data_IF_901047248658
#
_entry.id   IF_901047248658
#
_cell.length_a   1.000
_cell.length_b   1.000
_cell.length_c   1.000
_cell.angle_alpha   90.00
_cell.angle_beta   90.00
_cell.angle_gamma   90.00
#
_symmetry.space_group_name_H-M   'P 1'
#
loop_
_entity.id
_entity.type
_entity.pdbx_description
1 polymer ?
#
# COMPACT_ATOMS: atom_id res chain seq x y z
N UNK A 1 -5.30 5.58 -4.77
CA UNK A 1 -6.21 6.29 -3.15
C UNK A 1 -4.64 6.50 -2.51
N UNK A 2 -4.87 7.85 -1.85
CA UNK A 2 -3.94 8.63 -1.29
C UNK A 2 -4.07 8.09 0.39
N UNK A 3 -3.46 7.84 1.37
CA UNK A 3 -2.99 7.64 2.80
C UNK A 3 -4.31 8.75 3.75
N UNK A 4 -3.87 10.04 3.00
CA UNK A 4 -5.20 10.57 3.08
C UNK A 4 -6.34 10.76 3.71
N UNK A 5 -7.05 10.14 2.58
CA UNK A 5 -8.02 9.62 1.81
C UNK A 5 -8.66 8.33 2.32
N UNK A 6 -7.99 7.48 3.01
CA UNK A 6 -7.63 6.12 3.79
C UNK A 6 -8.07 6.60 5.44
N UNK A 7 -7.49 7.44 5.78
CA UNK A 7 -7.29 8.30 7.31
C UNK A 7 -8.60 9.21 7.67
N UNK A 8 -8.77 10.11 6.56
CA UNK A 8 -10.34 10.57 6.66
C UNK A 8 -11.55 9.84 6.37
N UNK A 9 -11.79 8.63 5.59
CA UNK A 9 -12.78 7.65 5.20
C UNK A 9 -13.02 6.73 6.54
N UNK A 10 -11.33 6.30 7.19
CA UNK A 10 -11.58 5.44 8.25
C UNK A 10 -12.04 6.21 9.63
N UNK A 11 -12.34 7.64 9.63
CA UNK A 11 -12.47 8.07 10.72
C UNK A 11 -11.52 8.67 11.75
N UNK A 12 -10.32 8.09 11.56
CA UNK A 12 -8.72 8.02 12.35
C UNK A 12 -8.82 9.37 12.48
N UNK A 13 -8.63 10.96 12.16
CA UNK A 13 -8.91 11.85 12.45
C UNK A 13 -10.06 12.50 13.43
N UNK A 14 -11.28 11.84 13.23
CA UNK A 14 -12.35 12.16 14.26
C UNK A 14 -12.29 11.44 15.44
N UNK A 15 -11.56 10.09 15.44
CA UNK A 15 -11.62 9.47 16.53
C UNK A 15 -10.24 9.72 17.70
N UNK A 16 -9.52 10.24 17.11
CA UNK A 16 -8.07 11.06 17.64
C UNK A 16 -8.53 12.88 18.38
N UNK A 17 -9.51 13.38 17.83
CA UNK A 17 -9.85 14.91 17.63
C UNK A 17 -10.44 14.34 19.26
N UNK A 18 -11.88 13.37 19.32
CA UNK A 18 -12.37 12.93 20.12
C UNK A 18 -11.52 12.51 21.32
N UNK A 19 -10.23 12.09 21.65
CA UNK A 19 -9.78 11.04 22.35
C UNK A 19 -8.64 12.24 23.00
N UNK A 20 -8.88 13.12 22.10
CA UNK A 20 -7.54 14.53 22.44
C UNK A 20 -8.64 16.16 23.12
N UNK A 21 -9.72 15.91 22.54
CA UNK A 21 -10.33 17.13 22.62
C UNK A 21 -10.87 18.25 22.00
N UNK A 22 -10.22 17.73 21.08
CA UNK A 22 -9.76 19.31 20.13
C UNK A 22 -10.60 18.96 19.21
N UNK A 23 -11.14 19.92 17.98
CA UNK A 23 -11.52 20.00 16.65
C UNK A 23 -10.99 19.15 15.98
N UNK A 24 -11.57 18.34 15.09
CA UNK A 24 -11.43 17.90 13.77
C UNK A 24 -10.27 18.64 12.35
N UNK A 25 -10.35 20.15 12.81
CA UNK A 25 -9.55 20.95 11.98
C UNK A 25 -8.30 20.68 12.68
N UNK A 26 -8.25 20.92 13.74
CA UNK A 26 -6.88 20.93 14.78
C UNK A 26 -6.48 19.57 14.76
N UNK A 27 -6.85 18.71 14.88
CA UNK A 27 -6.46 17.27 14.47
C UNK A 27 -5.84 16.97 13.20
N UNK A 28 -6.61 17.59 11.89
CA UNK A 28 -6.21 17.41 10.85
C UNK A 28 -4.66 17.76 10.77
N UNK A 29 -4.93 19.31 11.13
CA UNK A 29 -3.85 20.18 10.73
C UNK A 29 -2.17 19.46 11.44
N UNK A 30 -2.68 19.17 12.82
CA UNK A 30 -1.44 18.49 13.50
C UNK A 30 -0.99 16.70 13.07
N UNK A 31 -2.00 16.30 12.21
CA UNK A 31 -1.73 15.34 11.09
C UNK A 31 -1.18 16.00 10.24
N UNK A 32 -1.55 16.37 9.42
CA UNK A 32 -0.45 16.88 8.27
C UNK A 32 1.05 17.40 8.76
N UNK A 33 1.09 18.59 9.23
CA UNK A 33 2.63 18.41 10.05
C UNK A 33 3.17 17.23 10.48
N UNK A 34 2.52 16.37 11.24
CA UNK A 34 3.24 14.68 12.11
C UNK A 34 3.25 13.96 10.58
N UNK A 35 2.85 14.22 9.91
CA UNK A 35 2.72 12.43 8.94
C UNK A 35 4.12 12.58 7.98
N UNK A 36 4.63 13.66 7.74
CA UNK A 36 5.61 13.48 6.71
C UNK A 36 7.06 13.10 7.22
N UNK A 37 7.19 13.13 8.87
CA UNK A 37 8.19 12.79 9.23
C UNK A 37 8.15 11.33 9.66
N UNK A 38 6.43 11.04 10.40
CA UNK A 38 5.94 9.45 10.34
C UNK A 38 6.46 8.52 9.40
N UNK A 39 5.95 8.74 7.77
CA UNK A 39 6.20 8.39 7.17
C UNK A 39 7.64 8.73 6.69
N UNK A 40 8.14 9.15 6.65
CA UNK A 40 9.92 9.69 6.80
C UNK A 40 10.57 8.25 7.51
N UNK A 41 10.10 8.31 8.86
CA UNK A 41 10.72 7.38 9.66
C UNK A 41 10.61 5.91 9.49
N UNK A 42 9.27 5.43 9.01
CA UNK A 42 8.53 3.96 8.48
C UNK A 42 9.77 3.74 7.20
N UNK A 43 10.20 4.51 5.89
CA UNK A 43 10.85 4.68 4.63
C UNK A 43 12.00 4.34 5.36
N UNK A 44 12.77 4.95 5.95
CA UNK A 44 13.89 4.47 6.68
C UNK A 44 14.12 3.25 7.35
N UNK A 45 13.26 2.78 7.90
CA UNK A 45 13.17 1.54 8.82
C UNK A 45 13.10 0.48 7.48
N UNK A 46 12.30 0.80 6.60
CA UNK A 46 12.00 -0.13 5.52
C UNK A 46 13.41 -0.82 4.76
N UNK A 47 14.38 0.78 4.46
CA UNK A 47 15.65 0.34 3.97
C UNK A 47 16.62 0.14 4.62
N UNK A 48 16.55 -0.03 5.76
CA UNK A 48 17.21 -0.46 6.50
C UNK A 48 17.37 -2.05 7.82
N UNK A 49 16.16 -2.76 7.07
CA UNK A 49 15.83 -3.93 7.89
C UNK A 49 15.77 -5.34 7.07
N UNK A 50 16.61 -6.23 7.44
CA UNK A 50 16.12 -7.64 6.68
C UNK A 50 14.49 -7.90 6.57
N UNK A 51 13.75 -7.82 7.88
CA UNK A 51 12.66 -8.15 7.56
C UNK A 51 11.57 -6.74 7.50
N UNK A 52 11.14 -6.70 6.36
CA UNK A 52 10.29 -5.33 5.77
C UNK A 52 9.59 -4.91 6.95
N UNK A 53 9.58 -3.72 6.21
CA UNK A 53 7.98 -2.52 7.49
C UNK A 53 7.08 -3.43 7.87
N UNK A 54 6.01 -4.24 7.23
CA UNK A 54 5.30 -5.56 7.33
C UNK A 54 5.67 -6.30 7.89
N UNK A 55 6.55 -6.68 8.64
CA UNK A 55 6.63 -7.64 9.59
C UNK A 55 6.85 -6.91 11.02
N UNK A 56 7.90 -6.07 11.12
CA UNK A 56 7.96 -5.21 11.85
C UNK A 56 6.43 -4.26 12.49
N UNK A 57 5.37 -4.08 11.56
CA UNK A 57 4.55 -3.74 11.82
C UNK A 57 3.30 -5.07 12.23
N UNK A 58 3.53 -5.93 11.40
CA UNK A 58 2.31 -6.90 12.02
C UNK A 58 2.96 -7.80 13.58
N UNK A 59 4.25 -7.65 14.20
CA UNK A 59 4.74 -7.93 15.07
C UNK A 59 4.29 -6.72 16.43
N UNK A 60 4.31 -5.83 15.71
CA UNK A 60 3.51 -4.61 17.04
C UNK A 60 2.04 -4.34 17.29
N UNK A 61 0.88 -5.26 16.53
CA UNK A 61 -0.28 -5.83 16.24
C UNK A 61 -0.91 -5.83 15.22
N UNK A 62 -0.24 -5.28 14.36
CA UNK A 62 -0.62 -5.56 12.79
C UNK A 62 -1.65 -4.21 12.09
N UNK A 63 -2.83 -5.08 11.82
CA UNK A 63 -4.53 -4.47 11.69
C UNK A 63 -4.90 -3.94 12.80
N UNK A 64 -4.83 -4.64 13.83
CA UNK A 64 -5.33 -4.51 15.40
C UNK A 64 -5.08 -3.08 15.73
N UNK A 65 -3.77 -2.51 15.56
CA UNK A 65 -3.62 -1.09 15.55
C UNK A 65 -3.99 -0.22 15.10
N UNK A 66 -4.64 -0.27 14.15
CA UNK A 66 -5.93 0.46 13.57
C UNK A 66 -7.54 0.53 14.40
N UNK A 67 -7.27 -0.57 14.66
CA UNK A 67 -9.09 -0.89 15.46
C UNK A 67 -8.93 -0.51 16.76
N UNK A 68 -7.61 -0.36 17.20
CA UNK A 68 -7.26 0.23 18.47
C UNK A 68 -7.21 1.32 18.81
N UNK A 69 -7.57 2.25 17.77
CA UNK A 69 -7.22 4.11 17.31
C UNK A 69 -8.98 4.13 17.12
N UNK A 70 -9.47 3.40 16.37
CA UNK A 70 -10.77 3.63 15.98
C UNK A 70 -11.67 3.24 16.98
N UNK A 71 -11.24 2.51 17.74
CA UNK A 71 -12.54 1.49 18.65
C UNK A 71 -12.80 2.59 19.67
N UNK A 72 -13.54 1.99 20.67
CA UNK A 72 -14.34 2.52 22.25
C UNK A 72 -13.36 2.72 22.94
N UNK A 73 -12.17 2.22 23.01
CA UNK A 73 -11.18 1.90 24.07
C UNK A 73 -10.27 3.26 23.62
N UNK A 74 -9.62 3.57 25.01
CA UNK A 74 -8.04 4.33 24.96
C UNK A 74 -7.23 3.73 24.26
N UNK A 75 -6.79 4.90 23.61
CA UNK A 75 -5.70 4.12 22.55
C UNK A 75 -4.50 3.84 23.48
N UNK A 76 -4.07 2.80 23.09
CA UNK A 76 -2.26 2.45 23.45
C UNK A 76 -1.54 2.90 23.71
N UNK A 77 -1.34 4.36 24.55
CA UNK A 77 0.04 5.22 24.24
C UNK A 77 1.33 4.75 23.86
N UNK A 78 1.41 3.28 25.04
CA UNK A 78 2.82 2.65 24.89
C UNK A 78 2.83 1.95 23.83
N UNK A 79 2.00 1.29 23.18
CA UNK A 79 2.47 0.82 21.56
C UNK A 79 2.66 2.09 20.31
N UNK A 80 1.98 3.11 20.42
CA UNK A 80 2.15 4.35 20.04
C UNK A 80 4.00 4.62 20.01
N UNK A 81 4.53 5.07 21.38
CA UNK A 81 5.54 5.18 21.52
C UNK A 81 6.71 3.93 21.56
N UNK A 82 6.34 2.93 21.17
CA UNK A 82 7.71 1.47 21.06
C UNK A 82 7.39 1.99 19.05
N UNK A 83 6.20 1.82 18.55
CA UNK A 83 6.46 2.30 17.20
C UNK A 83 7.46 3.07 16.43
N UNK A 84 7.46 4.54 17.29
CA UNK A 84 7.79 5.39 17.54
C UNK A 84 9.54 5.65 17.69
N UNK A 85 9.44 4.78 18.39
CA UNK A 85 11.64 4.25 18.83
C UNK A 85 11.59 3.53 17.76
N UNK A 86 11.16 2.73 17.48
CA UNK A 86 11.99 1.64 16.25
C UNK A 86 11.75 2.45 15.11
N UNK A 87 11.14 3.42 14.58
CA UNK A 87 11.31 4.24 13.29
C UNK A 87 12.28 5.26 13.19
N UNK A 88 12.21 6.46 14.57
CA UNK A 88 12.84 7.15 14.95
C UNK A 88 14.19 7.32 15.61
N UNK A 89 13.74 5.90 15.92
CA UNK A 89 15.58 5.52 16.73
C UNK A 89 15.66 5.93 18.41
N UNK A 90 14.82 7.17 18.73
CA UNK A 90 14.87 7.25 20.04
C UNK A 90 13.51 8.64 20.00
N UNK A 91 13.32 8.76 21.58
CA UNK A 91 12.50 9.24 22.13
C UNK A 91 12.69 10.62 22.01
N UNK A 92 13.95 11.21 22.04
CA UNK A 92 14.77 12.50 21.60
C UNK A 92 14.00 12.97 19.96
N UNK A 93 14.34 12.31 19.11
CA UNK A 93 14.13 12.64 17.90
C UNK A 93 11.88 12.74 17.47
N UNK A 94 10.98 11.67 18.60
CA UNK A 94 10.16 11.49 18.13
C UNK A 94 9.49 13.12 18.95
N UNK A 95 10.24 13.91 20.04
CA UNK A 95 10.19 15.16 20.67
C UNK A 95 10.32 16.13 20.39
N UNK A 96 11.46 16.00 19.13
CA UNK A 96 11.56 16.80 18.30
C UNK A 96 10.78 16.80 16.75
N UNK A 97 10.24 15.96 16.34
CA UNK A 97 9.46 16.18 15.38
C UNK A 97 7.97 16.71 16.14
N UNK A 98 7.47 16.40 17.04
CA UNK A 98 6.65 17.17 17.59
C UNK A 98 6.41 18.76 18.05
N UNK A 99 8.10 18.98 18.47
CA UNK A 99 8.06 20.50 18.54
C UNK A 99 8.18 21.31 17.02
N UNK A 100 8.47 20.48 16.18
CA UNK A 100 8.82 21.17 15.01
C UNK A 100 7.43 21.21 14.17
N UNK A 101 6.60 20.78 14.44
CA UNK A 101 5.22 20.70 14.08
C UNK A 101 4.50 21.83 14.90
N UNK A 102 4.72 21.76 15.89
CA UNK A 102 4.06 22.77 16.96
C UNK A 102 5.03 24.03 16.64
N UNK A 103 6.21 24.30 15.96
CA UNK A 103 6.40 25.48 15.05
C UNK A 103 5.74 25.73 14.14
N UNK A 104 5.02 25.26 13.64
CA UNK A 104 4.52 25.20 12.13
C UNK A 104 3.35 25.09 11.81
N UNK A 105 2.38 25.10 13.25
CA UNK A 105 1.50 24.64 13.47
C UNK A 105 0.41 25.60 14.05
N UNK A 106 1.08 25.95 14.77
CA UNK A 106 0.94 27.07 16.04
C UNK A 106 -0.04 26.32 17.37
N UNK A 107 0.39 24.67 16.90
CA UNK A 107 -0.45 24.23 17.95
C UNK A 107 0.37 23.74 19.27
N UNK A 108 -0.20 23.56 20.35
CA UNK A 108 0.35 22.99 21.57
C UNK A 108 0.83 21.86 21.77
N UNK A 109 2.92 22.28 22.13
CA UNK A 109 3.49 20.94 21.71
C UNK A 109 3.11 19.57 22.51
N UNK A 110 2.45 19.91 23.70
CA UNK A 110 1.38 19.15 24.60
C UNK A 110 0.69 18.39 24.11
N UNK A 111 0.13 19.10 23.06
CA UNK A 111 -1.29 18.41 22.15
C UNK A 111 -0.20 17.24 21.04
N UNK A 112 0.52 18.05 20.36
CA UNK A 112 1.07 17.17 19.21
C UNK A 112 1.93 15.78 20.41
N UNK A 113 2.29 16.11 20.97
CA UNK A 113 3.53 14.99 21.68
C UNK A 113 2.26 13.68 22.09
N UNK A 114 0.99 14.28 22.14
CA UNK A 114 -0.07 12.80 22.44
C UNK A 114 -0.43 12.46 21.59
N UNK A 115 -0.75 13.58 20.35
CA UNK A 115 -0.77 13.02 18.76
C UNK A 115 -0.01 12.12 18.37
N UNK A 116 1.06 12.70 18.21
CA UNK A 116 2.61 11.96 17.23
C UNK A 116 1.94 9.99 17.81
N UNK A 117 2.01 9.50 18.82
CA UNK A 117 1.66 8.11 19.22
C UNK A 117 0.42 7.68 18.42
N UNK A 118 -0.49 8.38 18.42
CA UNK A 118 -1.91 8.14 17.67
C UNK A 118 -1.81 7.76 16.76
N UNK A 119 -1.10 8.60 15.98
CA UNK A 119 -0.90 9.16 14.08
C UNK A 119 -0.13 8.12 14.02
N UNK A 120 1.14 7.56 14.77
CA UNK A 120 2.18 6.64 14.66
C UNK A 120 0.83 4.71 14.18
N UNK A 121 0.38 4.43 15.41
CA UNK A 121 -0.64 3.54 15.06
C UNK A 121 -1.55 3.11 14.04
N UNK A 122 -2.15 4.77 13.96
CA UNK A 122 -3.45 4.70 12.70
C UNK A 122 -2.53 4.63 10.81
N UNK A 123 -1.33 5.06 10.88
CA UNK A 123 -0.84 5.14 9.92
C UNK A 123 0.15 3.40 9.83
N UNK A 124 0.50 3.01 11.09
CA UNK A 124 1.39 1.63 10.97
C UNK A 124 -0.28 0.48 10.60
N UNK A 125 -0.95 0.80 11.49
CA UNK A 125 -2.45 -0.14 11.23
C UNK A 125 -3.18 0.04 10.19
N UNK A 126 -2.98 1.52 9.25
CA UNK A 126 -3.72 1.04 8.25
C UNK A 126 -2.63 1.01 6.72
N UNK A 127 -1.43 0.82 7.10
CA UNK A 127 -0.63 0.32 6.42
C UNK A 127 -0.68 -1.27 5.99
N UNK A 128 -0.78 -1.62 7.73
CA UNK A 128 -1.30 -3.24 8.07
C UNK A 128 -2.19 -3.53 7.42
N UNK A 129 -3.64 -2.84 7.07
CA UNK A 129 -4.88 -3.55 6.60
C UNK A 129 -4.62 -3.62 5.19
N UNK A 130 -4.10 -2.13 4.60
CA UNK A 130 -3.50 -2.44 3.38
C UNK A 130 -2.96 -3.32 2.67
N UNK A 131 -2.09 -3.77 3.50
CA UNK A 131 -1.00 -5.30 3.27
C UNK A 131 -2.17 -6.43 3.70
N UNK A 132 -2.63 -6.36 4.73
CA UNK A 132 -3.54 -7.84 5.15
C UNK A 132 -5.26 -8.08 4.62
N UNK A 133 -5.36 -6.52 3.97
CA UNK A 133 -6.48 -6.94 3.04
C UNK A 133 -6.03 -7.56 1.66
N UNK A 134 -4.68 -8.50 1.97
CA UNK A 134 -4.55 -9.08 0.34
C UNK A 134 -4.19 -10.89 1.45
N UNK A 135 -4.69 -11.11 2.43
CA UNK A 135 -4.57 -12.09 3.09
C UNK A 135 -5.91 -13.52 2.98
N UNK A 136 -7.04 -13.51 2.03
CA UNK A 136 -7.85 -14.15 1.89
C UNK A 136 -8.71 -13.91 0.69
N UNK A 137 -8.72 -13.88 -0.41
CA UNK A 137 -9.70 -14.22 -1.18
C UNK A 137 -9.79 -12.72 -2.59
N UNK A 138 -9.43 -13.44 -3.54
CA UNK A 138 -10.17 -12.96 -4.70
C UNK A 138 -11.07 -11.24 -4.86
N UNK A 139 -10.23 -10.52 -6.07
CA UNK A 139 -10.72 -9.40 -6.59
C UNK A 139 -10.45 -8.11 -5.97
N UNK A 140 -9.21 -7.14 -6.35
CA UNK A 140 -9.45 -6.12 -6.63
C UNK A 140 -8.44 -4.87 -5.90
N UNK A 141 -6.95 -4.81 -6.82
CA UNK A 141 -6.44 -3.39 -6.80
C UNK A 141 -6.25 -2.83 -5.66
N UNK A 142 -4.68 -3.43 -4.70
CA UNK A 142 -4.69 -2.86 -3.61
C UNK A 142 -3.26 -1.92 -4.18
N UNK A 143 -2.86 -0.78 -3.09
CA UNK A 143 -1.78 0.09 -3.31
C UNK A 143 -0.33 -0.75 -3.12
N UNK A 144 -0.78 -2.10 -2.47
CA UNK A 144 0.26 -2.96 -2.35
C UNK A 144 1.32 -3.31 -3.26
N UNK A 145 -0.01 -3.58 -4.29
CA UNK A 145 0.38 -4.41 -5.33
C UNK A 145 0.87 -2.77 -6.93
N UNK A 146 0.68 -1.32 -6.59
CA UNK A 146 1.43 -0.68 -7.43
C UNK A 146 2.99 -0.28 -6.65
N UNK A 147 2.92 -0.48 -5.00
CA UNK A 147 4.53 0.20 -4.40
C UNK A 147 5.25 -1.70 -5.27
N UNK A 148 4.70 -2.90 -4.49
CA UNK A 148 5.08 -4.06 -5.01
C UNK A 148 5.30 -4.14 -6.92
N UNK A 149 4.71 -3.47 -7.58
CA UNK A 149 4.51 -3.40 -9.18
C UNK A 149 5.85 -2.72 -9.56
N UNK A 150 5.56 -1.42 -8.48
CA UNK A 150 6.83 -0.27 -9.41
C UNK A 150 7.93 -0.63 -8.47
N UNK A 151 8.12 -1.37 -7.64
CA UNK A 151 9.12 -1.73 -6.74
C UNK A 151 10.16 -3.15 -7.39
N UNK A 152 9.38 -3.73 -7.15
CA UNK A 152 9.56 -5.25 -7.66
C UNK A 152 9.72 -4.98 -9.29
N UNK A 153 9.15 -4.38 -9.82
CA UNK A 153 9.52 -4.16 -11.50
C UNK A 153 10.84 -3.56 -11.76
N UNK A 154 11.59 -3.14 -10.93
CA UNK A 154 13.02 -2.75 -10.21
C UNK A 154 13.77 -3.37 -10.09
N UNK A 155 13.54 -4.77 -9.96
CA UNK A 155 14.62 -5.83 -9.04
C UNK A 155 14.50 -7.61 -9.61
N UNK A 156 13.53 -7.75 -9.94
CA UNK A 156 12.67 -8.91 -10.38
C UNK A 156 12.04 -9.15 -11.79
N UNK A 157 12.86 -10.15 -12.57
CA UNK A 157 12.41 -10.68 -14.03
C UNK A 157 11.47 -10.79 -13.92
N UNK A 158 10.11 -11.20 -15.21
CA UNK A 158 9.07 -12.50 -15.51
C UNK A 158 7.52 -12.43 -14.84
N UNK A 159 6.88 -12.29 -15.31
CA UNK A 159 5.60 -12.68 -14.86
C UNK A 159 4.50 -11.44 -14.89
N UNK A 160 3.59 -11.29 -16.13
CA UNK A 160 2.44 -11.53 -15.68
C UNK A 160 1.42 -10.11 -15.05
N UNK A 161 0.82 -9.25 -16.07
CA UNK A 161 -0.25 -8.80 -15.95
C UNK A 161 -0.88 -7.47 -15.08
N UNK A 162 -0.52 -6.75 -15.57
CA UNK A 162 -1.05 -5.30 -15.17
C UNK A 162 -1.68 -4.17 -16.41
N UNK A 163 -2.38 -3.90 -16.47
CA UNK A 163 -3.03 -2.67 -17.03
C UNK A 163 -2.20 -1.82 -17.93
N UNK A 164 -0.83 -1.57 -17.88
CA UNK A 164 0.22 -0.92 -18.42
C UNK A 164 1.07 -2.22 -19.67
N UNK A 165 0.15 -3.45 -19.36
CA UNK A 165 0.93 -4.43 -20.97
C UNK A 165 -0.87 -4.31 -21.68
N UNK A 166 -1.83 -3.79 -21.50
CA UNK A 166 -2.91 -3.59 -22.67
C UNK A 166 -2.50 -2.36 -22.92
N UNK A 167 -1.88 -0.94 -22.52
CA UNK A 167 -1.58 0.23 -23.05
C UNK A 167 -0.25 0.05 -23.62
N UNK A 168 0.86 -0.50 -23.22
CA UNK A 168 1.61 -1.18 -24.09
C UNK A 168 1.52 -1.92 -25.42
N UNK A 169 0.56 -2.91 -25.27
CA UNK A 169 0.38 -3.61 -26.32
C UNK A 169 -0.77 -2.78 -27.72
N UNK A 170 -1.21 -2.00 -27.47
CA UNK A 170 -1.56 -1.05 -27.97
C UNK A 170 -1.00 0.12 -29.21
N UNK A 171 -0.20 0.59 -28.42
CA UNK A 171 0.66 2.21 -28.28
C UNK A 171 2.15 2.00 -28.55
N UNK A 172 2.18 0.62 -28.42
CA UNK A 172 3.95 0.03 -28.58
C UNK A 172 4.27 -1.39 -28.97
N UNK A 173 3.48 -1.53 -29.95
CA UNK A 173 3.89 -2.61 -31.67
C UNK A 173 2.61 -2.74 -32.51
N UNK A 174 3.14 -2.37 -33.58
CA UNK A 174 2.07 -2.24 -34.84
C UNK A 174 1.40 -3.75 -35.18
N UNK A 175 -0.03 -3.87 -35.31
CA UNK A 175 0.07 -4.67 -36.48
C UNK A 175 -1.89 -5.39 -35.95
N UNK A 176 -2.36 -4.53 -35.92
CA UNK A 176 -4.11 -5.12 -35.25
C UNK A 176 -4.53 -6.85 -35.74
N UNK A 177 -4.91 -7.01 -34.45
CA UNK A 177 -5.36 -8.34 -34.98
C UNK A 177 -6.46 -9.40 -33.69
N UNK A 178 -6.96 -8.31 -33.05
CA UNK A 178 -8.38 -8.92 -32.72
C UNK A 178 -9.55 -9.94 -33.31
N UNK A 179 -8.88 -9.66 -34.60
CA UNK A 179 -10.28 -10.34 -35.58
C UNK A 179 -9.43 -11.65 -36.13
N UNK A 180 -7.91 -11.94 -35.82
CA UNK A 180 -7.36 -12.94 -36.30
C UNK A 180 -6.83 -13.62 -35.11
N UNK A 181 -7.21 -13.53 -33.58
CA UNK A 181 -7.07 -14.80 -32.90
C UNK A 181 -8.14 -15.45 -32.77
N UNK A 182 -9.51 -15.03 -33.12
CA UNK A 182 -10.62 -15.53 -33.33
C UNK A 182 -10.40 -16.52 -34.40
N UNK A 183 -9.94 -16.21 -35.45
CA UNK A 183 -9.35 -16.90 -36.96
C UNK A 183 -8.24 -18.28 -36.09
N UNK A 184 -7.27 -18.00 -35.41
CA UNK A 184 -6.30 -18.64 -34.76
C UNK A 184 -6.64 -19.90 -34.07
N UNK A 185 -7.83 -19.45 -33.10
CA UNK A 185 -8.53 -20.46 -32.36
C UNK A 185 -9.61 -21.43 -33.38
N UNK A 186 -10.10 -21.12 -34.72
CA UNK A 186 -10.33 -21.98 -35.82
C UNK A 186 -9.53 -22.73 -36.35
N UNK A 187 -8.39 -22.44 -36.36
CA UNK A 187 -7.24 -22.99 -37.41
C UNK A 187 -6.56 -24.25 -36.33
N UNK A 188 -6.20 -24.36 -34.77
CA UNK A 188 -5.94 -24.66 -34.25
C UNK A 188 -6.80 -25.77 -33.95
N UNK A 189 -7.40 -26.62 -34.29
CA UNK A 189 -8.22 -27.60 -34.47
C UNK A 189 -8.42 -28.85 -33.62
N UNK A 190 -7.37 -29.36 -32.92
CA UNK A 190 -7.10 -30.26 -32.28
C UNK A 190 -6.21 -29.90 -31.30
N UNK A 191 -6.30 -28.91 -30.92
CA UNK A 191 -5.78 -27.74 -29.27
C UNK A 191 -4.14 -28.36 -29.47
N UNK A 192 -3.51 -28.63 -29.45
CA UNK A 192 -1.90 -28.75 -29.38
C UNK A 192 -0.95 -27.50 -29.45
N UNK A 193 -1.63 -25.89 -29.99
CA UNK A 193 -0.48 -25.09 -29.74
C UNK A 193 0.36 -24.67 -31.57
N UNK A 194 0.33 -25.69 -32.48
CA UNK A 194 1.27 -25.14 -33.42
C UNK A 194 0.22 -25.72 -35.38
N UNK A 195 -0.69 -24.19 -35.51
CA UNK A 195 -1.23 -24.50 -36.37
C UNK A 195 -0.49 -24.91 -37.44
N UNK A 196 1.19 -24.79 -38.13
CA UNK A 196 1.82 -25.61 -38.96
C UNK A 196 1.33 -26.69 -39.38
N UNK A 197 0.98 -28.01 -38.15
CA UNK A 197 0.68 -28.85 -38.09
C UNK A 197 -0.69 -29.61 -38.72
N UNK A 198 -1.75 -28.86 -38.59
CA UNK A 198 -3.47 -28.81 -38.91
C UNK A 198 -3.10 -28.36 -40.49
N UNK A 199 -2.16 -27.15 -41.15
CA UNK A 199 -2.26 -26.98 -42.32
C UNK A 199 -1.49 -28.50 -43.12
N UNK A 200 -0.67 -28.36 -43.00
CA UNK A 200 0.44 -29.80 -43.06
C UNK A 200 -0.42 -31.27 -42.90
N UNK A 201 -1.36 -31.10 -42.38
CA UNK A 201 -2.48 -32.53 -42.29
C UNK A 201 -3.06 -33.06 -42.99
N UNK A 202 -3.64 -31.05 -43.71
CA UNK A 202 -5.01 -30.89 -44.36
C UNK A 202 -4.21 -31.61 -45.90
N UNK A 203 -2.78 -30.73 -46.07
CA UNK A 203 -2.17 -31.11 -47.56
C UNK A 203 -1.56 -32.44 -47.81
N UNK A 204 -1.47 -33.08 -46.88
CA UNK A 204 -1.23 -34.77 -47.24
C UNK A 204 -2.44 -35.80 -47.14
N UNK A 205 -3.68 -35.04 -47.43
CA UNK A 205 -4.99 -35.66 -47.11
C UNK A 205 -5.33 -35.42 -48.44
N UNK A 206 -5.01 -34.71 -49.77
CA UNK A 206 -5.00 -34.76 -50.69
C UNK A 206 -4.23 -35.40 -51.89
N UNK A 207 -3.47 -36.17 -51.86
CA UNK A 207 -2.58 -36.68 -52.96
C UNK A 207 -3.02 -38.60 -52.52
N UNK A 208 -3.79 -38.97 -51.69
CA UNK A 208 -4.07 -40.27 -51.50
C UNK A 208 -5.98 -40.36 -52.02
#
# INVERSE_FOLDING_TARGET
MNLSDILGQAGGIESMAKELGVSPAIAQQGAEALLPAILGGFQKQAQGGGEGLGGLIAGLGGGGLLDAVLGSQPTPVGQGNDILGQIFGSKDVSRTVAGHAAGQTGLDAGLLKKMLPLLAMLVAGAMAKGDTKDGGGVDGGGLGDLIGGALGGAAGGSGGGGLGGLLGGMLGGGGGSGALGSLGKLIDRNGDGNPLDDILGMAGKLKG
#
